data_IF_529336996858
#
_entry.id   IF_529336996858
#
_cell.length_a   1.000
_cell.length_b   1.000
_cell.length_c   1.000
_cell.angle_alpha   90.00
_cell.angle_beta   90.00
_cell.angle_gamma   90.00
#
_symmetry.space_group_name_H-M   'P 1'
#
loop_
_entity.id
_entity.type
_entity.pdbx_description
1 polymer ?
#
# COMPACT_ATOMS: atom_id res chain seq x y z
N UNK A 1 -68.80 4.88 40.33
CA UNK A 1 -67.68 5.68 40.24
C UNK A 1 -66.01 5.14 40.59
N UNK A 2 -66.50 3.86 40.66
CA UNK A 2 -65.26 3.36 41.21
C UNK A 2 -64.43 1.94 40.07
N UNK A 3 -65.22 2.08 38.65
CA UNK A 3 -64.50 0.89 38.19
C UNK A 3 -64.14 1.72 36.88
N UNK A 4 -64.11 3.30 36.72
CA UNK A 4 -63.02 4.17 35.48
C UNK A 4 -61.68 3.91 36.26
N UNK A 5 -61.76 4.07 37.72
CA UNK A 5 -60.29 4.29 38.08
C UNK A 5 -59.17 2.97 37.83
N UNK A 6 -60.03 1.95 38.06
CA UNK A 6 -59.19 0.51 37.79
C UNK A 6 -58.93 0.61 36.31
N UNK A 7 -59.40 0.78 35.70
CA UNK A 7 -59.32 0.73 34.14
C UNK A 7 -58.09 1.56 33.46
N UNK A 8 -58.01 2.88 33.76
CA UNK A 8 -57.19 4.06 33.82
C UNK A 8 -55.69 3.37 34.74
N UNK A 9 -55.59 2.54 35.77
CA UNK A 9 -54.35 2.23 36.37
C UNK A 9 -54.21 1.45 35.60
N UNK A 10 -54.72 0.22 34.77
CA UNK A 10 -54.54 -0.69 33.98
C UNK A 10 -53.61 0.11 32.54
N UNK A 11 -54.42 1.05 31.79
CA UNK A 11 -53.66 1.18 30.94
C UNK A 11 -52.67 2.14 31.19
N UNK A 12 -51.96 2.70 32.27
CA UNK A 12 -50.81 3.56 32.72
C UNK A 12 -49.74 2.52 32.96
N UNK A 13 -50.00 1.07 33.21
CA UNK A 13 -49.15 0.11 33.35
C UNK A 13 -48.57 -0.95 31.92
N UNK A 14 -49.84 -0.51 31.24
CA UNK A 14 -49.66 -1.52 29.52
C UNK A 14 -48.43 -0.31 29.05
N UNK A 15 -49.04 1.03 29.14
CA UNK A 15 -47.87 1.67 28.34
C UNK A 15 -47.22 2.08 29.68
N UNK A 16 -46.63 2.09 30.18
CA UNK A 16 -44.93 2.00 30.83
C UNK A 16 -43.97 0.56 30.39
N UNK A 17 -44.96 -0.63 30.29
CA UNK A 17 -43.93 -1.80 29.92
C UNK A 17 -43.53 -1.79 27.95
N UNK A 18 -44.33 -0.76 27.90
CA UNK A 18 -43.77 -0.86 26.02
C UNK A 18 -42.62 0.33 25.86
N UNK A 19 -42.16 0.64 26.92
CA UNK A 19 -41.37 1.98 26.38
C UNK A 19 -39.92 1.48 27.06
N UNK A 20 -39.99 0.10 27.39
CA UNK A 20 -37.82 -0.04 27.92
C UNK A 20 -37.95 -1.49 27.35
N UNK A 21 -38.03 -1.75 26.00
CA UNK A 21 -36.70 -3.01 25.72
C UNK A 21 -36.32 -1.86 24.46
N UNK A 22 -35.80 -1.45 24.18
CA UNK A 22 -34.95 -1.39 23.04
C UNK A 22 -33.69 -2.15 23.75
N UNK A 23 -33.70 -3.00 23.12
CA UNK A 23 -32.20 -4.52 23.61
C UNK A 23 -31.54 -3.52 22.66
N UNK A 24 -30.16 -2.95 22.78
CA UNK A 24 -29.05 -2.79 22.28
C UNK A 24 -28.49 -4.13 22.22
N UNK A 25 -28.82 -4.21 21.12
CA UNK A 25 -28.02 -5.49 20.38
C UNK A 25 -26.70 -5.17 20.88
N UNK A 26 -25.71 -5.70 21.11
CA UNK A 26 -24.29 -5.03 21.41
C UNK A 26 -24.19 -5.75 19.95
N UNK A 27 -23.77 -4.73 18.64
CA UNK A 27 -23.17 -5.23 17.64
C UNK A 27 -22.41 -6.16 17.85
N UNK A 28 -22.56 -7.11 17.14
CA UNK A 28 -21.29 -8.16 17.44
C UNK A 28 -20.01 -7.68 16.78
N UNK A 29 -18.93 -7.63 17.44
CA UNK A 29 -17.45 -7.36 16.84
C UNK A 29 -17.13 -8.30 16.19
N UNK A 30 -16.67 -7.60 14.71
CA UNK A 30 -16.21 -8.62 13.43
C UNK A 30 -15.41 -9.06 13.23
N UNK A 31 -14.91 -10.42 12.87
CA UNK A 31 -14.31 -11.14 12.73
C UNK A 31 -13.38 -10.57 11.15
N UNK A 32 -12.17 -10.69 11.51
CA UNK A 32 -11.60 -10.13 9.74
C UNK A 32 -10.61 -11.30 9.22
N UNK A 33 -11.14 -11.68 7.99
CA UNK A 33 -10.08 -12.52 6.83
C UNK A 33 -9.00 -11.65 6.12
N UNK A 34 -7.76 -11.79 5.93
CA UNK A 34 -7.15 -11.19 5.33
C UNK A 34 -6.20 -11.74 4.71
N UNK A 35 -6.25 -11.32 3.42
CA UNK A 35 -5.77 -12.16 2.57
C UNK A 35 -4.20 -11.35 1.76
N UNK A 36 -3.25 -11.39 1.59
CA UNK A 36 -2.06 -10.73 1.07
C UNK A 36 -1.52 -11.66 -0.13
N UNK A 37 -1.07 -11.11 -1.41
CA UNK A 37 -0.84 -11.62 -2.48
C UNK A 37 0.26 -12.14 -2.20
N UNK A 38 1.77 -12.13 -1.41
CA UNK A 38 2.52 -12.74 -1.46
C UNK A 38 3.15 -12.17 -0.16
N UNK A 39 4.42 -12.96 0.59
CA UNK A 39 5.43 -12.21 1.05
C UNK A 39 6.46 -12.15 0.57
N UNK A 40 8.14 -12.03 1.42
CA UNK A 40 8.96 -12.35 1.24
C UNK A 40 10.24 -10.81 0.69
N UNK A 41 9.48 -10.28 0.71
CA UNK A 41 10.22 -8.84 0.46
C UNK A 41 9.88 -7.53 1.47
N UNK A 42 10.72 -7.02 2.00
CA UNK A 42 10.96 -5.62 2.64
C UNK A 42 9.58 -5.20 2.67
N UNK A 43 9.29 -4.60 2.12
CA UNK A 43 8.32 -4.02 2.14
C UNK A 43 6.99 -4.40 2.08
N UNK A 44 6.65 -5.50 1.83
CA UNK A 44 5.71 -6.81 2.23
C UNK A 44 5.48 -6.86 3.88
N UNK A 45 6.49 -7.22 4.00
CA UNK A 45 6.65 -7.76 5.86
C UNK A 45 6.25 -6.80 6.35
N UNK A 46 6.81 -5.43 5.96
CA UNK A 46 6.48 -4.04 6.73
C UNK A 46 4.99 -3.63 6.85
N UNK A 47 4.41 -3.94 6.00
CA UNK A 47 2.89 -3.85 5.22
C UNK A 47 1.82 -5.39 6.25
N UNK A 48 2.53 -6.23 6.22
CA UNK A 48 2.26 -7.01 6.88
C UNK A 48 2.04 -7.24 8.29
N UNK A 49 3.12 -6.18 9.16
CA UNK A 49 3.66 -6.17 10.34
C UNK A 49 2.43 -4.89 10.91
N UNK A 50 1.92 -3.76 10.22
CA UNK A 50 1.02 -2.77 10.00
C UNK A 50 -0.47 -3.41 9.98
N UNK A 51 -0.94 -4.42 9.18
CA UNK A 51 -1.83 -4.98 9.28
C UNK A 51 -2.10 -6.06 11.04
N UNK A 52 -0.70 -6.61 11.41
CA UNK A 52 -0.85 -7.08 12.52
C UNK A 52 -1.12 -6.28 13.65
N UNK A 53 -0.45 -4.89 13.52
CA UNK A 53 -0.34 -3.89 14.66
C UNK A 53 -1.64 -3.14 14.72
N UNK A 54 -2.53 -3.01 13.89
CA UNK A 54 -3.84 -2.53 14.14
C UNK A 54 -4.85 -3.30 14.18
N UNK A 55 -4.53 -4.93 13.74
CA UNK A 55 -5.54 -5.67 14.44
C UNK A 55 -5.51 -6.22 15.62
N UNK A 56 -3.91 -5.86 15.94
CA UNK A 56 -4.31 -6.19 17.85
C UNK A 56 -4.71 -5.19 18.36
N UNK A 57 -4.22 -4.14 17.68
CA UNK A 57 -4.83 -2.81 18.77
C UNK A 57 -6.24 -2.98 18.85
N UNK A 58 -7.29 -3.38 17.82
CA UNK A 58 -8.57 -3.85 17.33
C UNK A 58 -9.16 -4.87 18.37
N UNK A 59 -8.72 -5.67 18.29
CA UNK A 59 -8.85 -6.61 19.14
C UNK A 59 -8.54 -6.51 20.80
N UNK A 60 -7.45 -6.29 21.20
CA UNK A 60 -7.32 -5.61 22.16
C UNK A 60 -8.31 -4.57 23.09
N UNK A 61 -9.13 -3.65 22.07
CA UNK A 61 -10.11 -2.75 22.05
C UNK A 61 -10.91 -3.09 22.02
N UNK A 62 -11.44 -4.54 21.54
CA UNK A 62 -12.79 -5.13 21.73
C UNK A 62 -13.53 -4.57 20.52
N UNK A 63 -12.64 -3.88 19.38
CA UNK A 63 -13.36 -3.42 18.19
C UNK A 63 -13.70 -4.69 17.33
N UNK A 64 -13.25 -5.58 17.04
CA UNK A 64 -13.00 -6.56 16.48
C UNK A 64 -13.09 -7.86 17.92
N UNK A 65 -13.54 -9.21 17.20
CA UNK A 65 -13.28 -10.37 18.01
C UNK A 65 -12.31 -11.19 17.16
N UNK A 66 -11.87 -11.25 16.12
CA UNK A 66 -10.70 -12.10 15.69
C UNK A 66 -10.15 -11.60 14.87
N UNK A 67 -9.15 -11.59 13.99
CA UNK A 67 -8.60 -11.45 12.55
C UNK A 67 -7.76 -12.48 12.42
N UNK A 68 -7.67 -13.03 11.03
CA UNK A 68 -6.89 -14.22 10.62
C UNK A 68 -6.28 -13.98 9.29
N UNK A 69 -4.98 -13.63 9.33
CA UNK A 69 -4.43 -13.20 8.16
C UNK A 69 -3.28 -14.39 7.45
N UNK A 70 -3.50 -14.27 6.35
CA UNK A 70 -3.14 -15.32 5.10
C UNK A 70 -1.79 -14.54 4.53
N UNK A 71 -0.42 -14.92 4.31
CA UNK A 71 0.25 -14.09 3.48
C UNK A 71 1.64 -15.56 2.95
N UNK A 72 0.91 -17.15 2.39
CA UNK A 72 1.39 -17.58 1.89
C UNK A 72 1.13 -18.24 1.23
N UNK A 73 0.97 -17.38 -0.32
CA UNK A 73 0.43 -17.74 -1.51
C UNK A 73 1.62 -17.74 -2.03
N UNK A 74 1.59 -18.98 -3.08
CA UNK A 74 2.77 -19.32 -3.35
C UNK A 74 3.11 -18.41 -4.91
N UNK A 75 4.37 -17.81 -5.16
CA UNK A 75 4.59 -17.04 -6.65
C UNK A 75 2.90 -16.18 -7.07
N UNK A 76 2.49 -16.18 -5.74
CA UNK A 76 1.14 -14.59 -6.54
C UNK A 76 0.13 -15.49 -7.13
N UNK A 77 0.11 -16.67 -6.99
CA UNK A 77 -0.80 -17.52 -7.58
C UNK A 77 -2.73 -16.97 -7.18
N UNK A 78 -3.18 -16.65 -8.16
CA UNK A 78 -4.67 -15.84 -7.89
C UNK A 78 -5.65 -17.01 -7.86
N UNK A 79 -5.73 -17.98 -7.86
CA UNK A 79 -6.40 -19.16 -8.26
C UNK A 79 -5.91 -19.65 -6.45
N UNK A 80 -5.09 -19.76 -5.65
CA UNK A 80 -4.71 -20.21 -4.48
C UNK A 80 -5.28 -18.87 -3.65
N UNK A 81 -5.03 -17.62 -4.02
CA UNK A 81 -5.69 -16.52 -3.74
C UNK A 81 -7.51 -16.97 -3.17
N UNK A 82 -7.39 -17.05 -3.98
CA UNK A 82 -9.51 -17.55 -3.97
C UNK A 82 -10.12 -18.55 -3.24
N UNK A 83 -9.12 -19.42 -3.66
CA UNK A 83 -9.27 -20.38 -2.22
C UNK A 83 -9.20 -20.11 -1.16
N UNK A 84 -8.49 -19.06 -0.77
CA UNK A 84 -8.38 -18.80 0.78
C UNK A 84 -9.84 -17.76 0.95
N UNK A 85 -10.05 -17.16 0.01
CA UNK A 85 -10.82 -16.15 0.24
C UNK A 85 -12.49 -16.79 0.44
N UNK A 86 -12.55 -18.28 -0.07
CA UNK A 86 -13.56 -19.10 0.00
C UNK A 86 -13.06 -19.44 1.39
N UNK A 87 -11.98 -19.47 1.89
CA UNK A 87 -12.17 -20.49 3.05
C UNK A 87 -12.62 -19.33 4.04
N UNK A 88 -12.33 -18.22 3.98
CA UNK A 88 -13.00 -16.98 5.08
C UNK A 88 -14.53 -17.18 4.89
N UNK A 89 -14.90 -17.02 3.63
CA UNK A 89 -16.30 -16.86 3.77
C UNK A 89 -16.83 -18.23 4.14
N UNK A 90 -16.25 -19.32 3.92
CA UNK A 90 -16.75 -20.43 4.86
C UNK A 90 -16.44 -20.54 6.11
N UNK A 91 -15.82 -19.52 6.48
CA UNK A 91 -15.92 -19.74 8.11
C UNK A 91 -16.40 -18.20 8.36
N UNK A 92 -17.07 -17.96 8.27
CA UNK A 92 -17.93 -16.77 8.50
C UNK A 92 -17.40 -15.64 9.33
N UNK A 93 -16.54 -15.02 8.16
CA UNK A 93 -15.97 -13.90 8.43
C UNK A 93 -16.92 -12.90 8.02
N UNK A 94 -16.71 -11.55 8.85
CA UNK A 94 -17.75 -10.44 8.45
C UNK A 94 -17.09 -9.46 7.60
N UNK A 95 -15.68 -9.52 7.48
CA UNK A 95 -15.08 -8.24 7.15
C UNK A 95 -14.08 -9.55 5.76
N UNK A 96 -13.93 -8.95 4.59
CA UNK A 96 -12.26 -9.75 3.74
C UNK A 96 -11.64 -8.23 3.35
N UNK A 97 -10.59 -8.62 3.93
CA UNK A 97 -9.09 -7.41 3.13
C UNK A 97 -8.32 -8.39 2.32
N UNK A 98 -8.15 -8.20 1.31
CA UNK A 98 -7.15 -8.46 0.13
C UNK A 98 -6.63 -7.71 -0.05
N UNK A 99 -5.06 -8.17 -0.70
CA UNK A 99 -4.18 -7.60 -1.33
C UNK A 99 -3.82 -8.55 -2.35
N UNK A 100 -4.62 -7.88 -3.51
CA UNK A 100 -4.79 -8.79 -4.88
C UNK A 100 -3.46 -9.02 -5.67
N UNK A 101 -3.03 -9.98 -6.04
CA UNK A 101 -2.42 -10.88 -7.04
C UNK A 101 -3.15 -10.40 -8.39
N UNK A 102 -3.93 -9.94 -8.67
CA UNK A 102 -4.77 -10.10 -9.99
C UNK A 102 -6.27 -9.08 -9.92
N UNK A 103 -6.00 -8.00 -10.39
CA UNK A 103 -7.28 -7.05 -10.71
C UNK A 103 -8.62 -8.18 -10.82
N UNK A 104 -8.67 -8.52 -11.73
CA UNK A 104 -9.68 -9.40 -12.14
C UNK A 104 -9.90 -10.97 -11.47
N UNK A 105 -8.80 -11.71 -11.72
CA UNK A 105 -9.09 -13.10 -11.09
C UNK A 105 -9.87 -13.12 -9.80
N UNK A 106 -9.82 -12.00 -8.73
CA UNK A 106 -10.74 -12.55 -7.75
C UNK A 106 -12.13 -11.93 -7.72
N UNK A 107 -12.41 -11.22 -8.94
CA UNK A 107 -13.99 -10.78 -9.31
C UNK A 107 -15.33 -11.68 -8.44
N UNK A 108 -15.11 -12.86 -9.29
CA UNK A 108 -15.77 -14.35 -8.82
C UNK A 108 -15.97 -14.92 -7.38
N UNK A 109 -14.85 -14.65 -6.65
CA UNK A 109 -15.29 -15.24 -5.66
C UNK A 109 -15.22 -13.80 -4.18
N UNK A 110 -14.90 -12.67 -4.81
CA UNK A 110 -15.42 -11.36 -4.18
C UNK A 110 -17.03 -11.53 -4.53
N UNK A 111 -17.33 -11.73 -5.33
CA UNK A 111 -19.05 -11.38 -5.75
C UNK A 111 -19.51 -12.54 -4.52
N UNK A 112 -19.01 -13.61 -4.57
CA UNK A 112 -19.40 -14.85 -3.49
C UNK A 112 -19.21 -14.14 -2.29
N UNK A 113 -18.04 -13.52 -1.73
CA UNK A 113 -18.48 -12.85 -0.25
C UNK A 113 -19.68 -11.85 -0.36
N UNK A 114 -19.19 -11.28 -1.49
CA UNK A 114 -20.83 -10.16 -1.27
C UNK A 114 -22.11 -10.21 -1.06
N UNK A 115 -22.36 -11.68 -1.90
CA UNK A 115 -23.89 -12.17 -1.88
C UNK A 115 -24.00 -12.64 -1.06
N UNK A 116 -23.31 -13.10 0.41
CA UNK A 116 -22.93 -13.85 1.77
C UNK A 116 -23.21 -12.60 2.89
N UNK A 117 -23.12 -11.25 2.17
CA UNK A 117 -23.33 -9.96 3.21
C UNK A 117 -21.97 -9.61 3.81
N UNK A 118 -21.07 -10.28 3.44
CA UNK A 118 -19.43 -9.73 3.56
C UNK A 118 -18.73 -8.87 3.13
N UNK A 119 -18.10 -8.08 4.15
CA UNK A 119 -17.62 -6.27 3.12
C UNK A 119 -16.42 -6.90 2.91
N UNK A 120 -16.25 -6.43 1.39
CA UNK A 120 -14.70 -6.66 1.11
C UNK A 120 -13.96 -5.18 0.93
N UNK A 121 -12.62 -5.25 1.21
CA UNK A 121 -12.13 -4.35 0.80
C UNK A 121 -10.56 -4.86 0.28
N UNK A 122 -10.45 -3.67 -0.53
CA UNK A 122 -8.98 -4.29 -1.90
C UNK A 122 -7.73 -3.32 -1.08
N UNK A 123 -6.82 -3.68 -0.78
CA UNK A 123 -5.72 -2.66 -0.62
C UNK A 123 -4.11 -2.80 -1.41
N UNK A 124 -3.23 -1.42 -1.57
CA UNK A 124 -2.28 -1.71 -2.00
C UNK A 124 -2.44 -2.20 -3.95
N UNK A 125 -2.74 -3.09 -4.42
CA UNK A 125 -3.24 -3.26 -5.28
C UNK A 125 -4.68 -3.12 -5.49
N UNK A 126 -5.45 -2.74 -6.40
CA UNK A 126 -7.09 -2.86 -6.88
C UNK A 126 -7.86 -3.95 -6.99
N UNK A 127 -9.23 -4.22 -7.36
CA UNK A 127 -9.53 -5.16 -7.97
C UNK A 127 -10.70 -4.37 -8.99
N UNK A 128 -11.37 -4.67 -10.14
CA UNK A 128 -12.17 -4.14 -10.91
C UNK A 128 -13.30 -4.93 -10.40
N UNK A 129 -13.97 -5.61 -9.00
CA UNK A 129 -15.43 -6.14 -9.09
C UNK A 129 -16.18 -4.46 -8.19
N UNK A 130 -17.37 -5.09 -8.43
CA UNK A 130 -18.06 -3.15 -8.02
C UNK A 130 -18.22 -3.56 -6.54
N UNK A 131 -18.50 -2.27 -6.09
CA UNK A 131 -18.60 -1.96 -4.41
C UNK A 131 -18.13 -2.31 -3.34
N UNK A 132 -16.73 -2.46 -4.12
CA UNK A 132 -15.49 -2.97 -3.04
C UNK A 132 -14.76 -1.34 -3.25
N UNK A 133 -14.21 -1.22 -2.22
CA UNK A 133 -12.96 0.19 -1.55
C UNK A 133 -11.99 -0.55 -1.84
N UNK A 134 -11.41 0.43 -2.88
CA UNK A 134 -10.16 0.16 -3.07
C UNK A 134 -9.05 1.32 -2.47
N UNK A 135 -8.07 0.82 -2.01
CA UNK A 135 -7.34 1.72 -0.79
C UNK A 135 -5.83 1.69 -1.39
N UNK A 136 -5.57 2.13 -2.49
CA UNK A 136 -4.12 2.25 -3.02
C UNK A 136 -3.27 3.85 -3.42
N UNK A 137 -2.68 3.45 -4.38
CA UNK A 137 -1.74 4.64 -4.54
C UNK A 137 -2.44 5.05 -5.73
N UNK A 138 -2.09 6.25 -6.25
CA UNK A 138 -2.00 6.56 -7.43
C UNK A 138 -0.40 6.21 -8.27
N UNK A 139 -0.30 4.65 -8.99
CA UNK A 139 1.29 4.66 -9.44
C UNK A 139 1.62 5.28 -10.22
N UNK A 140 0.85 5.21 -11.07
CA UNK A 140 1.26 6.43 -12.23
C UNK A 140 1.52 7.74 -11.97
N UNK A 141 0.90 8.23 -11.46
CA UNK A 141 0.92 9.73 -11.29
C UNK A 141 2.45 10.04 -10.03
N UNK A 142 2.84 9.09 -9.14
CA UNK A 142 3.73 8.71 -8.43
C UNK A 142 5.54 8.26 -8.77
N UNK A 143 4.94 7.44 -10.12
CA UNK A 143 6.16 7.21 -10.78
C UNK A 143 6.55 8.13 -11.86
N UNK A 144 5.97 9.06 -12.22
CA UNK A 144 6.00 9.73 -13.30
C UNK A 144 6.37 11.02 -12.80
N UNK A 145 6.57 11.45 -11.03
CA UNK A 145 6.71 12.47 -10.41
C UNK A 145 8.56 11.92 -10.41
N UNK A 146 8.23 10.88 -10.10
CA UNK A 146 10.11 10.56 -9.81
C UNK A 146 10.77 10.45 -11.11
N UNK A 147 10.12 9.92 -12.33
CA UNK A 147 10.81 10.06 -13.17
C UNK A 147 11.15 11.50 -14.21
N UNK A 148 9.85 11.91 -13.88
CA UNK A 148 10.19 13.67 -14.12
C UNK A 148 11.21 14.33 -14.02
N UNK A 149 11.99 14.33 -12.44
CA UNK A 149 12.85 14.64 -11.60
C UNK A 149 14.16 13.76 -12.36
N UNK A 150 13.97 12.95 -12.63
CA UNK A 150 15.47 12.02 -12.79
C UNK A 150 15.70 12.46 -14.36
N UNK A 151 14.83 12.66 -15.62
CA UNK A 151 15.01 12.87 -16.88
C UNK A 151 15.37 14.69 -17.01
N UNK A 152 14.90 14.97 -16.19
CA UNK A 152 14.93 16.78 -16.43
C UNK A 152 16.27 17.02 -15.41
N UNK A 153 16.65 16.40 -14.83
CA UNK A 153 17.84 16.67 -14.37
C UNK A 153 19.02 15.94 -14.86
N UNK A 154 18.85 14.66 -15.47
CA UNK A 154 20.14 14.09 -16.44
C UNK A 154 20.27 14.97 -17.68
N UNK A 155 18.89 15.51 -18.27
CA UNK A 155 18.87 16.24 -19.67
C UNK A 155 18.88 15.44 -21.05
N UNK A 156 20.65 14.46 -21.01
CA UNK A 156 20.34 13.70 -21.64
C UNK A 156 21.33 12.49 -21.71
N UNK A 157 21.98 11.74 -22.08
CA UNK A 157 22.62 10.58 -21.89
C UNK A 157 21.74 8.95 -22.01
N UNK A 158 22.20 8.15 -21.32
CA UNK A 158 22.09 6.55 -21.57
C UNK A 158 21.21 6.28 -19.96
N UNK A 159 20.05 5.75 -19.90
CA UNK A 159 19.18 5.61 -18.76
C UNK A 159 18.78 4.33 -18.87
N UNK A 160 18.75 3.56 -17.62
CA UNK A 160 18.59 2.47 -17.12
C UNK A 160 17.05 1.99 -16.79
N UNK A 161 16.06 1.63 -16.78
CA UNK A 161 15.18 0.81 -15.81
C UNK A 161 15.19 -0.67 -15.29
N UNK A 162 14.89 -0.88 -13.58
CA UNK A 162 14.79 -1.92 -13.24
C UNK A 162 13.53 -1.54 -12.46
N UNK A 163 12.39 -3.03 -12.85
CA UNK A 163 10.84 -2.25 -12.62
C UNK A 163 10.89 -3.49 -11.78
N UNK A 164 9.57 -3.74 -10.93
CA UNK A 164 8.87 -4.64 -10.09
C UNK A 164 8.53 -6.11 -10.93
N UNK A 165 7.63 -6.23 -10.61
CA UNK A 165 6.68 -7.52 -10.98
C UNK A 165 6.42 -7.26 -12.49
N UNK A 166 6.24 -8.20 -13.65
CA UNK A 166 6.00 -7.74 -14.53
C UNK A 166 4.29 -8.74 -14.84
N UNK A 167 3.92 -7.75 -15.26
CA UNK A 167 1.77 -8.05 -14.93
C UNK A 167 0.94 -7.59 -14.22
N UNK A 168 2.14 -6.83 -12.98
CA UNK A 168 1.35 -6.28 -11.69
C UNK A 168 0.63 -5.03 -12.14
N UNK A 169 -0.54 -4.93 -11.58
CA UNK A 169 -0.80 -3.62 -12.18
C UNK A 169 -0.29 -2.45 -11.66
N UNK A 170 0.42 -1.90 -10.39
CA UNK A 170 1.24 -1.21 -10.01
C UNK A 170 2.35 -1.22 -10.82
N UNK A 171 3.56 -2.07 -11.18
CA UNK A 171 3.73 -1.78 -12.11
C UNK A 171 3.88 -1.45 -13.58
N UNK A 172 2.61 -1.98 -14.02
CA UNK A 172 2.58 -1.59 -15.15
C UNK A 172 2.14 -0.24 -15.62
N UNK A 173 1.24 0.42 -14.47
CA UNK A 173 1.30 1.94 -14.69
C UNK A 173 2.42 2.65 -13.86
N UNK A 174 3.24 1.72 -13.26
CA UNK A 174 4.88 2.76 -13.30
C UNK A 174 5.43 2.60 -14.37
N UNK A 175 5.61 2.03 -14.88
CA UNK A 175 6.38 1.28 -16.97
C UNK A 175 5.78 2.87 -17.22
N UNK A 176 4.08 2.66 -17.46
CA UNK A 176 3.56 3.37 -18.52
C UNK A 176 3.72 5.10 -18.21
N UNK A 177 4.08 5.04 -16.76
CA UNK A 177 4.68 6.60 -16.38
C UNK A 177 6.14 6.59 -16.88
N UNK A 178 7.05 5.98 -16.74
CA UNK A 178 8.08 6.18 -17.63
C UNK A 178 8.15 6.13 -19.13
N UNK A 179 6.96 5.00 -19.75
CA UNK A 179 7.41 5.86 -21.07
C UNK A 179 6.87 6.98 -21.42
N UNK A 180 6.12 7.11 -20.86
CA UNK A 180 5.11 9.08 -21.46
C UNK A 180 6.01 10.06 -20.64
N UNK A 181 6.91 10.04 -19.85
CA UNK A 181 7.96 10.78 -19.49
C UNK A 181 9.16 10.68 -20.27
N UNK A 182 9.18 9.51 -20.54
CA UNK A 182 10.74 9.65 -21.70
C UNK A 182 10.45 9.88 -23.23
N UNK A 183 9.05 9.94 -23.45
CA UNK A 183 8.59 10.76 -25.10
C UNK A 183 9.06 12.07 -25.17
N UNK A 184 9.33 12.97 -23.51
CA UNK A 184 9.71 14.36 -23.65
C UNK A 184 10.91 14.24 -23.60
N UNK A 185 11.72 13.87 -23.14
CA UNK A 185 13.05 14.14 -23.45
C UNK A 185 13.62 12.60 -24.19
N UNK A 186 14.26 13.45 -25.34
CA UNK A 186 14.21 12.30 -26.81
C UNK A 186 15.81 12.72 -26.92
N UNK A 187 16.80 13.12 -26.34
CA UNK A 187 18.21 13.16 -25.82
C UNK A 187 18.63 11.87 -24.58
N UNK A 188 17.38 11.64 -24.22
CA UNK A 188 17.54 10.00 -23.38
C UNK A 188 17.60 9.08 -23.81
N UNK A 189 18.42 7.93 -23.93
CA UNK A 189 18.65 6.81 -24.29
C UNK A 189 17.89 5.73 -23.21
N UNK A 190 17.05 5.07 -23.38
CA UNK A 190 17.03 3.74 -22.61
C UNK A 190 17.30 2.50 -22.98
N UNK A 191 18.29 2.51 -22.33
CA UNK A 191 19.46 1.11 -22.97
C UNK A 191 19.05 -0.04 -22.37
N UNK A 192 18.74 -0.23 -21.47
CA UNK A 192 18.59 -1.51 -20.52
C UNK A 192 16.80 -1.53 -19.90
N UNK A 193 16.10 -2.27 -20.18
CA UNK A 193 14.91 -2.63 -19.06
C UNK A 193 15.14 -4.02 -18.50
N UNK A 194 14.43 -4.01 -17.45
CA UNK A 194 14.31 -5.78 -16.87
C UNK A 194 13.69 -5.41 -15.11
N UNK A 195 13.30 -6.76 -14.81
CA UNK A 195 12.73 -6.69 -13.38
C UNK A 195 13.77 -6.91 -12.39
N UNK A 196 13.71 -6.58 -11.57
CA UNK A 196 14.46 -6.76 -10.25
C UNK A 196 13.38 -7.30 -9.01
N UNK A 197 12.15 -7.41 -9.79
CA UNK A 197 10.73 -8.49 -8.98
C UNK A 197 10.97 -7.52 -7.27
N UNK A 198 10.94 -5.95 -7.32
CA UNK A 198 10.99 -5.52 -6.33
C UNK A 198 11.79 -6.47 -4.47
N UNK A 199 12.89 -6.85 -5.62
CA UNK A 199 13.69 -7.34 -4.76
C UNK A 199 15.22 -6.93 -4.44
N UNK A 200 15.63 -6.41 -3.44
CA UNK A 200 17.08 -6.08 -3.28
C UNK A 200 18.30 -6.51 -3.68
N UNK A 201 18.38 -8.11 -3.95
CA UNK A 201 19.07 -9.16 -4.10
C UNK A 201 19.00 -9.31 -6.00
N UNK A 202 17.95 -9.46 -6.41
CA UNK A 202 17.54 -9.79 -7.67
C UNK A 202 17.94 -8.57 -8.35
N UNK A 203 17.81 -7.40 -8.04
CA UNK A 203 18.42 -6.23 -8.43
C UNK A 203 19.67 -5.57 -8.30
N UNK A 204 20.23 -5.93 -7.19
CA UNK A 204 21.58 -5.80 -7.37
C UNK A 204 22.23 -6.64 -8.64
N UNK A 205 21.84 -7.69 -8.89
CA UNK A 205 22.28 -8.57 -9.63
C UNK A 205 21.88 -8.70 -10.93
N UNK A 206 20.73 -7.99 -11.41
CA UNK A 206 20.43 -7.88 -12.74
C UNK A 206 21.43 -6.00 -12.73
N UNK A 207 21.21 -5.20 -11.74
CA UNK A 207 22.26 -4.31 -12.05
C UNK A 207 23.67 -4.17 -12.55
N UNK A 208 24.60 -5.55 -11.97
CA UNK A 208 26.03 -5.74 -11.74
C UNK A 208 26.08 -6.42 -13.48
N UNK A 209 24.83 -7.38 -13.97
CA UNK A 209 24.69 -7.66 -15.56
C UNK A 209 24.61 -7.05 -16.19
N UNK A 210 24.42 -5.38 -16.17
CA UNK A 210 23.73 -4.20 -16.91
C UNK A 210 25.37 -3.46 -17.00
N UNK A 211 25.56 -2.97 -16.04
CA UNK A 211 27.04 -2.24 -15.20
C UNK A 211 28.05 -2.94 -15.79
N UNK A 212 28.31 -4.71 -16.21
CA UNK A 212 29.59 -5.49 -16.48
C UNK A 212 28.82 -5.15 -18.14
N UNK A 213 28.01 -5.04 -19.04
CA UNK A 213 28.01 -4.52 -20.18
C UNK A 213 28.84 -3.60 -20.89
N UNK A 214 29.68 -2.47 -20.27
CA UNK A 214 30.49 -2.16 -19.68
C UNK A 214 29.92 -0.45 -21.13
N UNK A 215 28.49 -0.32 -21.21
CA UNK A 215 27.93 0.56 -21.38
C UNK A 215 28.09 2.06 -20.38
N UNK A 216 28.61 3.05 -20.78
CA UNK A 216 27.79 4.10 -19.69
C UNK A 216 26.25 4.44 -19.46
N UNK A 217 25.96 4.21 -17.96
CA UNK A 217 24.66 4.60 -17.42
C UNK A 217 24.93 5.82 -16.76
N UNK A 218 24.02 6.85 -17.08
CA UNK A 218 23.76 8.19 -16.83
C UNK A 218 22.99 8.71 -15.32
N UNK A 219 21.42 7.50 -15.96
CA UNK A 219 20.63 7.79 -14.72
C UNK A 219 19.92 6.25 -14.48
N UNK A 220 19.26 6.23 -13.28
CA UNK A 220 18.39 4.60 -13.22
C UNK A 220 17.18 5.25 -12.58
N UNK A 221 16.55 4.30 -13.23
CA UNK A 221 15.03 4.46 -12.54
C UNK A 221 14.71 3.31 -12.32
N UNK A 222 14.70 3.32 -10.78
CA UNK A 222 13.97 2.22 -10.01
C UNK A 222 12.61 2.10 -9.71
N UNK A 223 12.43 1.40 -8.87
CA UNK A 223 10.86 1.09 -7.68
C UNK A 223 11.39 0.88 -6.52
N UNK A 224 9.99 1.41 -5.35
CA UNK A 224 10.64 1.20 -4.34
C UNK A 224 10.70 -0.58 -3.88
N UNK A 225 11.49 -0.48 -3.01
CA UNK A 225 11.92 -1.83 -2.56
C UNK A 225 13.11 -2.83 -2.97
N UNK A 226 13.68 -1.72 -4.22
CA UNK A 226 15.17 -2.45 -4.95
C UNK A 226 16.63 -1.24 -5.13
N UNK A 227 15.66 -0.03 -4.91
CA UNK A 227 16.73 0.88 -5.00
C UNK A 227 18.24 0.41 -4.40
N UNK A 228 18.02 0.58 -2.80
CA UNK A 228 19.47 0.07 -2.27
C UNK A 228 20.64 -1.20 -3.11
N UNK A 229 19.66 -2.26 -3.42
CA UNK A 229 20.59 -3.10 -4.24
C UNK A 229 21.11 -2.56 -5.32
N UNK A 230 20.29 -1.85 -6.22
CA UNK A 230 20.69 -1.44 -7.47
C UNK A 230 22.25 -0.33 -6.98
N UNK A 231 22.01 0.50 -6.12
CA UNK A 231 23.17 1.19 -5.90
C UNK A 231 24.14 0.91 -5.40
N UNK A 232 23.83 -0.25 -4.21
CA UNK A 232 25.19 -1.33 -4.64
C UNK A 232 25.94 -1.56 -5.34
N UNK A 233 25.20 -2.22 -6.15
CA UNK A 233 25.69 -2.76 -7.53
C UNK A 233 26.78 -1.36 -8.21
N UNK A 234 26.18 -0.20 -8.53
CA UNK A 234 26.84 0.86 -8.89
C UNK A 234 27.95 1.06 -8.09
N UNK A 235 28.31 0.85 -6.73
CA UNK A 235 29.27 1.04 -5.53
C UNK A 235 29.90 0.02 -5.41
N UNK A 236 30.00 -1.54 -5.89
CA UNK A 236 30.47 -2.02 -6.08
C UNK A 236 31.69 -2.30 -7.29
N UNK A 237 31.00 -1.54 -8.46
CA UNK A 237 31.79 -1.19 -9.52
C UNK A 237 32.15 -0.04 -9.64
N UNK A 238 32.33 0.86 -8.38
CA UNK A 238 33.00 2.31 -8.93
C UNK A 238 32.63 2.90 -9.94
N UNK A 239 31.32 2.63 -10.58
CA UNK A 239 30.69 3.49 -11.48
C UNK A 239 29.44 4.25 -11.00
N UNK A 240 29.19 5.25 -10.43
CA UNK A 240 27.74 5.61 -10.17
C UNK A 240 27.38 6.78 -11.20
N UNK A 241 25.96 6.42 -11.28
CA UNK A 241 24.93 7.08 -12.49
C UNK A 241 24.94 8.49 -11.90
N UNK A 242 24.52 9.48 -12.91
CA UNK A 242 24.83 10.60 -12.49
C UNK A 242 23.43 11.04 -11.21
N UNK A 243 22.19 10.24 -11.02
CA UNK A 243 21.07 10.47 -11.32
C UNK A 243 19.88 9.31 -10.76
N UNK A 244 19.18 8.90 -9.71
CA UNK A 244 18.73 7.74 -9.75
C UNK A 244 17.31 8.02 -8.91
N UNK A 245 16.09 6.92 -8.80
CA UNK A 245 15.24 6.89 -7.67
C UNK A 245 15.86 5.74 -6.59
N UNK A 246 15.59 6.69 -5.23
CA UNK A 246 15.86 6.09 -4.09
C UNK A 246 14.65 5.75 -3.44
N UNK A 247 14.87 4.46 -2.69
CA UNK A 247 14.09 4.00 -1.90
C UNK A 247 13.91 5.07 -0.81
N UNK A 248 12.93 5.31 -0.19
CA UNK A 248 13.14 6.30 1.07
C UNK A 248 13.41 5.22 2.40
N UNK A 249 14.51 4.58 2.57
CA UNK A 249 14.85 3.85 3.45
C UNK A 249 15.90 3.78 3.71
N UNK A 250 17.05 3.48 5.15
CA UNK A 250 17.27 4.03 6.15
C UNK A 250 18.64 3.53 5.87
N UNK A 251 19.06 2.26 4.66
CA UNK A 251 20.24 1.94 4.03
C UNK A 251 20.63 2.95 2.93
N UNK A 252 19.49 3.40 2.03
CA UNK A 252 19.60 3.63 0.85
C UNK A 252 20.17 5.71 1.48
N UNK A 253 19.01 6.13 2.65
CA UNK A 253 19.46 7.25 2.54
C UNK A 253 21.12 7.62 3.09
N UNK A 254 21.74 6.60 4.10
CA UNK A 254 23.08 6.33 4.70
C UNK A 254 23.91 6.52 3.73
N UNK A 255 24.02 5.86 2.70
CA UNK A 255 24.89 6.26 1.31
C UNK A 255 24.62 7.09 0.69
N UNK A 256 23.22 7.21 0.43
CA UNK A 256 23.05 9.10 -0.16
C UNK A 256 23.81 10.02 0.23
N UNK A 257 23.66 10.00 2.00
CA UNK A 257 24.61 10.74 3.09
C UNK A 257 26.02 10.80 2.52
N UNK A 258 26.57 9.96 2.80
CA UNK A 258 27.89 9.04 2.55
C UNK A 258 28.36 10.19 1.22
N UNK A 259 27.52 9.70 -0.36
CA UNK A 259 27.76 10.72 -1.26
C UNK A 259 28.12 11.76 -1.56
N UNK A 260 26.78 12.58 -0.99
CA UNK A 260 26.88 14.17 -0.68
C UNK A 260 28.04 14.55 0.01
N UNK A 261 28.06 13.80 1.42
CA UNK A 261 29.47 14.82 2.24
C UNK A 261 30.58 14.30 1.43
N UNK A 262 31.04 13.28 0.50
CA UNK A 262 32.19 12.99 -0.14
C UNK A 262 31.96 14.35 -1.25
N UNK A 263 31.41 15.29 -1.68
CA UNK A 263 31.08 16.06 -2.52
C UNK A 263 30.97 15.01 -4.45
N UNK A 264 30.35 13.49 -4.34
CA UNK A 264 30.18 12.98 -5.39
C UNK A 264 29.17 13.93 -6.39
N UNK A 265 29.37 13.71 -7.64
CA UNK A 265 28.36 13.78 -8.86
C UNK A 265 27.32 13.06 -9.08
N UNK A 266 26.44 12.88 -7.81
CA UNK A 266 25.51 12.22 -7.75
C UNK A 266 24.68 12.63 -6.77
N UNK A 267 23.01 12.45 -7.80
CA UNK A 267 21.75 13.02 -7.28
C UNK A 267 20.25 11.50 -7.43
N UNK A 268 19.73 11.84 -6.01
CA UNK A 268 18.36 11.32 -5.94
C UNK A 268 17.23 12.00 -5.81
N UNK A 269 16.04 11.36 -5.92
CA UNK A 269 14.76 11.53 -5.49
C UNK A 269 14.66 10.68 -4.76
N UNK A 270 13.71 10.88 -3.86
CA UNK A 270 12.60 9.55 -3.18
C UNK A 270 11.30 10.33 -2.71
N UNK A 271 10.44 9.32 -2.64
CA UNK A 271 9.48 8.84 -2.50
C UNK A 271 8.31 8.23 -1.99
N UNK A 272 7.61 8.13 -1.03
CA UNK A 272 7.51 7.05 0.05
C UNK A 272 6.06 6.62 -1.07
N UNK A 273 5.83 4.81 -0.87
CA UNK A 273 4.93 3.94 -0.92
C UNK A 273 5.13 3.49 0.03
N UNK A 274 3.86 3.91 0.68
CA UNK A 274 3.86 3.68 2.53
C UNK A 274 3.36 2.26 2.53
N UNK A 275 4.13 0.98 3.06
CA UNK A 275 3.72 -0.20 3.52
C UNK A 275 2.62 -0.50 4.60
N UNK A 276 2.32 1.13 5.34
CA UNK A 276 1.64 1.49 6.34
C UNK A 276 0.09 1.30 5.61
N UNK A 277 -0.29 1.71 4.47
CA UNK A 277 -1.50 1.23 3.43
C UNK A 277 -2.38 0.36 4.10
N UNK A 278 -1.81 -0.73 4.88
CA UNK A 278 -2.73 -2.26 4.66
C UNK A 278 -3.02 -2.04 5.95
N UNK A 279 -2.51 -1.72 7.30
CA UNK A 279 -3.25 -1.07 8.88
C UNK A 279 -4.23 0.04 8.20
N UNK A 280 -3.93 1.26 7.31
CA UNK A 280 -5.06 1.96 7.34
C UNK A 280 -5.91 1.95 6.45
N UNK A 281 -6.00 0.86 5.32
CA UNK A 281 -6.91 -0.06 4.84
C UNK A 281 -8.18 -0.46 6.32
N UNK A 282 -7.43 -1.53 6.62
CA UNK A 282 -7.79 -2.06 8.22
C UNK A 282 -8.91 -0.72 8.65
N UNK A 283 -8.16 0.06 8.95
CA UNK A 283 -8.96 1.41 9.80
C UNK A 283 -10.10 1.59 9.07
N UNK A 284 -9.85 1.62 7.68
CA UNK A 284 -11.44 2.31 7.41
C UNK A 284 -12.28 1.51 6.66
N UNK A 285 -12.38 -0.12 6.56
CA UNK A 285 -12.47 -1.56 6.45
C UNK A 285 -13.77 -1.15 7.92
N UNK A 286 -12.79 -0.95 9.21
CA UNK A 286 -13.56 -0.73 10.30
C UNK A 286 -14.77 -0.05 10.29
N UNK A 287 -14.52 1.60 10.03
CA UNK A 287 -15.16 2.43 9.55
C UNK A 287 -16.72 1.97 8.98
N UNK A 288 -16.64 1.50 7.57
CA UNK A 288 -17.44 1.34 6.75
C UNK A 288 -18.49 -0.13 7.36
N UNK A 289 -17.85 -1.46 7.60
CA UNK A 289 -18.66 -1.97 8.81
C UNK A 289 -19.16 -1.56 9.64
N UNK A 290 -19.16 -0.27 10.49
CA UNK A 290 -19.80 0.42 11.47
C UNK A 290 -20.99 1.50 10.53
N UNK A 291 -20.99 1.50 9.12
CA UNK A 291 -21.88 2.09 8.82
C UNK A 291 -21.65 3.23 8.40
N UNK A 292 -20.40 3.07 8.59
CA UNK A 292 -20.16 4.98 8.10
C UNK A 292 -19.55 5.23 6.95
N UNK A 293 -20.11 6.15 5.99
CA UNK A 293 -20.21 6.74 4.56
C UNK A 293 -18.77 7.79 4.63
N UNK A 294 -17.47 7.40 3.38
CA UNK A 294 -17.15 8.63 2.76
C UNK A 294 -17.72 9.85 2.88
N UNK A 295 -16.83 10.82 3.19
CA UNK A 295 -17.51 12.46 3.09
C UNK A 295 -17.44 12.13 1.65
N UNK A 296 -18.36 13.33 0.85
CA UNK A 296 -18.20 13.31 -0.56
C UNK A 296 -16.81 13.71 -1.08
N UNK A 297 -16.54 13.71 -2.10
CA UNK A 297 -15.21 13.87 -2.95
C UNK A 297 -14.19 12.98 -2.73
N UNK A 298 -13.83 12.39 -1.51
CA UNK A 298 -12.87 11.35 -0.75
C UNK A 298 -12.53 10.12 -1.51
N UNK A 299 -13.76 9.14 -2.05
CA UNK A 299 -13.32 8.39 -2.91
C UNK A 299 -13.59 8.95 -4.66
N UNK A 300 -12.39 8.64 -5.42
CA UNK A 300 -12.79 8.22 -6.96
C UNK A 300 -12.76 7.23 -7.14
N UNK A 301 -14.25 6.81 -7.85
CA UNK A 301 -14.37 5.44 -8.63
C UNK A 301 -14.62 4.44 -7.69
N UNK A 302 -14.94 4.13 -6.67
CA UNK A 302 -14.83 3.35 -5.44
C UNK A 302 -13.35 2.96 -4.53
N UNK A 303 -12.35 4.29 -5.19
CA UNK A 303 -11.20 4.16 -4.72
C UNK A 303 -10.62 4.84 -3.68
N UNK A 304 -9.87 5.19 -3.10
CA UNK A 304 -8.98 5.80 -2.00
C UNK A 304 -7.66 5.54 -2.15
N UNK A 305 -7.49 7.35 -3.00
CA UNK A 305 -5.84 7.30 -3.53
C UNK A 305 -5.02 7.76 -1.86
N UNK A 306 -4.36 7.19 -1.52
CA UNK A 306 -3.43 7.32 -0.10
C UNK A 306 -2.60 8.37 -0.29
N UNK A 307 -2.38 9.30 0.26
CA UNK A 307 -1.28 10.56 0.20
C UNK A 307 0.09 10.19 0.39
N UNK A 308 0.61 10.75 -0.87
CA UNK A 308 1.44 10.28 -0.70
C UNK A 308 3.01 11.19 0.20
N UNK A 309 4.13 11.08 0.98
CA UNK A 309 4.60 11.76 1.96
C UNK A 309 5.40 12.94 0.93
N UNK A 310 6.72 13.59 1.47
CA UNK A 310 7.20 14.41 0.90
C UNK A 310 8.24 14.16 -0.06
N UNK A 311 7.72 14.47 -0.96
CA UNK A 311 8.84 14.19 -2.52
C UNK A 311 10.67 14.49 -1.61
N UNK A 312 11.48 13.97 -1.33
CA UNK A 312 12.75 14.43 -0.81
C UNK A 312 13.74 13.95 -2.75
N UNK A 313 14.28 14.85 -2.36
CA UNK A 313 15.88 15.46 -3.29
C UNK A 313 16.71 15.81 -2.65
N UNK A 314 18.15 16.42 -3.35
CA UNK A 314 19.16 16.84 -2.47
C UNK A 314 18.43 18.34 -1.82
N UNK A 315 17.94 18.68 -2.09
CA UNK A 315 17.80 20.37 -2.28
C UNK A 315 17.13 20.13 -0.60
N UNK A 316 16.26 19.14 -0.20
CA UNK A 316 15.71 18.68 0.98
C UNK A 316 15.62 17.85 1.57
N UNK A 317 16.98 16.77 1.49
CA UNK A 317 17.52 16.13 1.86
C UNK A 317 17.23 15.51 3.69
N UNK A 318 17.42 16.67 4.15
CA UNK A 318 17.27 16.62 5.73
C UNK A 318 16.35 16.16 6.10
N UNK A 319 14.97 16.50 5.77
CA UNK A 319 13.83 15.58 6.01
C UNK A 319 13.90 14.39 6.02
N UNK A 320 14.30 13.67 4.69
CA UNK A 320 14.14 12.46 5.26
C UNK A 320 15.13 11.67 5.83
N UNK A 321 16.48 12.60 6.04
CA UNK A 321 17.33 12.43 6.95
C UNK A 321 16.92 12.12 8.19
N UNK A 322 16.31 13.22 8.82
CA UNK A 322 16.11 13.23 10.27
C UNK A 322 14.39 11.61 10.26
N UNK A 323 14.06 11.47 10.01
CA UNK A 323 13.11 10.51 9.99
C UNK A 323 13.63 9.31 10.03
N UNK A 324 14.73 8.98 9.31
CA UNK A 324 15.30 7.67 8.96
C UNK A 324 16.80 7.39 9.60
N UNK A 325 17.60 8.54 10.22
CA UNK A 325 19.55 8.31 11.06
C UNK A 325 19.28 7.27 11.89
N UNK A 326 17.88 7.43 12.83
CA UNK A 326 17.92 6.46 14.19
C UNK A 326 17.53 5.28 13.63
N UNK A 327 17.16 4.63 12.40
CA UNK A 327 16.41 3.49 11.89
C UNK A 327 17.11 2.39 12.00
N UNK A 328 16.78 1.33 11.72
CA UNK A 328 17.26 0.10 11.34
C UNK A 328 17.86 0.27 10.03
N UNK A 329 18.53 -0.58 9.12
CA UNK A 329 19.10 -0.49 7.57
C UNK A 329 17.46 -1.47 6.87
N UNK A 330 16.89 -2.02 6.93
CA UNK A 330 15.67 -2.34 6.63
C UNK A 330 14.88 -1.29 6.88
N UNK A 331 14.83 -1.03 7.56
CA UNK A 331 13.26 0.27 7.86
C UNK A 331 13.81 1.56 6.61
N UNK A 332 12.03 1.14 6.21
CA UNK A 332 11.42 2.38 4.99
C UNK A 332 10.24 3.10 5.70
N UNK A 333 10.47 4.08 5.15
CA UNK A 333 9.43 5.02 5.40
C UNK A 333 7.93 4.77 5.22
N UNK A 334 7.30 4.13 6.26
CA UNK A 334 5.52 3.96 6.50
C UNK A 334 4.93 4.75 7.52
N UNK A 335 3.46 4.99 7.11
CA UNK A 335 3.07 6.31 7.80
C UNK A 335 1.25 5.07 8.02
N UNK A 336 1.23 4.87 9.04
CA UNK A 336 -0.57 4.29 8.73
C UNK A 336 -1.30 6.04 9.29
N UNK A 337 -1.94 5.91 8.75
CA UNK A 337 -3.16 7.09 9.17
C UNK A 337 -3.80 6.32 10.63
N UNK A 338 -3.68 7.68 11.79
CA UNK A 338 -4.39 7.34 12.82
C UNK A 338 -5.90 7.15 12.85
N UNK A 339 -6.45 6.43 13.76
CA UNK A 339 -7.97 6.09 13.68
C UNK A 339 -8.74 7.73 13.47
N UNK A 340 -8.20 8.76 14.39
CA UNK A 340 -8.74 9.88 14.36
C UNK A 340 -8.32 10.66 12.52
N UNK A 341 -7.40 10.53 11.84
CA UNK A 341 -7.15 11.14 10.82
C UNK A 341 -8.05 9.94 9.52
N UNK A 342 -8.37 8.59 10.05
CA UNK A 342 -9.33 8.21 9.37
C UNK A 342 -10.99 8.32 9.43
N UNK A 343 -10.97 8.67 10.47
CA UNK A 343 -12.19 9.19 11.19
C UNK A 343 -12.88 10.39 10.39
N UNK A 344 -11.65 11.21 10.05
CA UNK A 344 -11.95 12.68 9.18
C UNK A 344 -12.54 12.56 8.14
N UNK A 345 -12.17 11.28 7.38
CA UNK A 345 -12.64 11.04 5.88
C UNK A 345 -13.97 10.49 5.76
N UNK A 346 -14.76 10.26 7.17
CA UNK A 346 -16.21 10.08 7.17
C UNK A 346 -16.97 10.97 7.64
N UNK A 347 -18.19 10.57 7.10
CA UNK A 347 -19.64 11.87 7.73
C UNK A 347 -19.60 11.00 9.54
#
# INVERSE_FOLDING_TARGET
MKSNRVLQIICIVLVLTFALTTIAVAEKAPVVGISTGSSGTSWRDIMIAALIEVGNEYKEAGKIADYKLVNNITNGDATEQANIVRDFISSGVDIIMVNPNSPEALNGVIKEAQDEGILVVAFDATVSAPDVLNVTLDHYAWNKKNVEYIFSTLKKGNAIEIYGLEGHPANNDRVRATDDVLKQYPDIKMIARTSGFWDQTRAKEVATQIIGSGQQIDAVVTQDGEAFGVLSAFLDANKLPKVMFADPGTAFFKEWKILRDKGADFKACAQANPPGIGGTAFRMALQLFNGKEFKDGILKDNTYFYKVGVFITDDNFDEGWEALKDKPDDYLLSEIMSEDQVAKLFK
#
